data_IF_715071532650
#
_entry.id   IF_715071532650
#
_cell.length_a   1.000
_cell.length_b   1.000
_cell.length_c   1.000
_cell.angle_alpha   90.00
_cell.angle_beta   90.00
_cell.angle_gamma   90.00
#
_symmetry.space_group_name_H-M   'P 1'
#
loop_
_entity.id
_entity.type
_entity.pdbx_description
1 polymer ?
#
# COMPACT_ATOMS: atom_id res chain seq x y z
N UNK A 1 -4.15 -27.25 17.63
CA UNK A 1 -3.80 -25.64 18.65
C UNK A 1 -5.60 -25.19 18.00
N UNK A 2 -6.25 -24.81 19.71
CA UNK A 2 -7.41 -24.22 19.42
C UNK A 2 -7.31 -22.56 18.50
N UNK A 3 -7.54 -22.63 17.30
CA UNK A 3 -7.75 -21.45 16.67
C UNK A 3 -8.89 -20.18 17.18
N UNK A 4 -8.35 -19.17 17.79
CA UNK A 4 -8.85 -18.45 18.68
C UNK A 4 -9.09 -17.14 17.67
N UNK A 5 -10.24 -16.02 17.80
CA UNK A 5 -10.72 -15.15 17.28
C UNK A 5 -8.72 -14.09 17.77
N UNK A 6 -8.12 -13.84 16.50
CA UNK A 6 -7.38 -12.54 16.73
C UNK A 6 -7.55 -11.32 15.83
N UNK A 7 -7.13 -10.51 16.93
CA UNK A 7 -7.82 -8.88 16.45
C UNK A 7 -6.00 -8.19 16.43
N UNK A 8 -5.80 -7.19 15.05
CA UNK A 8 -4.96 -6.07 15.29
C UNK A 8 -5.35 -5.16 15.05
N UNK A 9 -4.49 -3.72 15.15
CA UNK A 9 -4.69 -2.38 15.26
C UNK A 9 -3.69 -1.71 14.50
N UNK A 10 -4.07 -0.84 13.29
CA UNK A 10 -3.64 -0.05 13.16
C UNK A 10 -2.54 1.14 13.66
N UNK A 11 -3.32 1.50 14.91
CA UNK A 11 -2.76 2.52 16.11
C UNK A 11 -1.62 1.84 16.21
N UNK A 12 -1.39 0.69 16.74
CA UNK A 12 -0.38 0.25 17.23
C UNK A 12 0.13 -0.74 16.46
N UNK A 13 0.87 -1.18 15.46
CA UNK A 13 1.18 -1.16 14.44
C UNK A 13 2.48 -2.55 14.74
N UNK A 14 2.88 -3.44 13.74
CA UNK A 14 4.38 -3.88 14.31
C UNK A 14 5.46 -3.60 13.27
N UNK A 15 5.12 -2.90 12.80
CA UNK A 15 6.15 -2.04 11.46
C UNK A 15 5.23 -0.83 10.89
N UNK A 16 6.04 0.34 10.50
CA UNK A 16 5.65 0.99 9.70
C UNK A 16 6.79 1.84 8.44
N UNK A 17 6.35 1.99 7.61
CA UNK A 17 6.95 2.83 6.14
C UNK A 17 6.21 4.48 6.70
N UNK A 18 7.21 5.06 7.37
CA UNK A 18 7.42 6.29 7.65
C UNK A 18 8.07 7.67 6.73
N UNK A 19 7.04 7.82 5.83
CA UNK A 19 7.27 8.82 4.64
C UNK A 19 6.69 10.59 5.41
N UNK A 20 7.08 10.87 6.25
CA UNK A 20 6.58 12.07 6.85
C UNK A 20 5.85 13.07 6.86
N UNK A 21 5.74 14.27 6.37
CA UNK A 21 4.54 14.60 6.03
C UNK A 21 3.72 14.57 4.88
N UNK A 22 4.24 13.65 4.07
CA UNK A 22 3.90 12.85 2.85
C UNK A 22 2.90 11.85 3.05
N UNK A 23 2.65 10.94 4.63
CA UNK A 23 2.31 9.81 4.75
C UNK A 23 3.18 8.86 5.23
N UNK A 24 2.01 7.65 4.61
CA UNK A 24 2.93 6.61 5.64
C UNK A 24 2.26 5.33 5.54
N UNK A 25 2.97 3.91 5.70
CA UNK A 25 1.97 2.63 6.06
C UNK A 25 2.19 1.79 7.01
N UNK A 26 1.28 1.90 7.73
CA UNK A 26 1.23 1.00 9.05
C UNK A 26 0.81 -0.41 8.36
N UNK A 27 1.83 -1.40 9.33
CA UNK A 27 1.90 -2.60 9.04
C UNK A 27 1.58 -3.94 10.14
N UNK A 28 0.29 -4.58 10.20
CA UNK A 28 -0.15 -5.53 10.64
C UNK A 28 0.12 -6.52 10.59
N UNK A 29 0.22 -8.21 11.30
CA UNK A 29 0.78 -9.43 10.99
C UNK A 29 -0.47 -9.80 12.11
N UNK A 30 -1.02 -11.26 11.22
CA UNK A 30 -2.06 -11.90 12.29
C UNK A 30 -0.84 -13.23 12.68
N UNK A 31 -0.54 -13.57 13.36
CA UNK A 31 -0.17 -15.35 13.55
C UNK A 31 -0.12 -16.08 12.86
N UNK A 32 -1.79 -16.07 12.17
CA UNK A 32 -1.58 -17.28 10.59
C UNK A 32 -0.61 -16.45 9.33
N UNK A 33 0.04 -15.40 9.35
CA UNK A 33 0.77 -14.77 8.79
C UNK A 33 0.29 -13.92 7.32
N UNK A 34 -1.20 -13.59 7.39
CA UNK A 34 -1.80 -12.64 7.01
C UNK A 34 -1.62 -11.53 7.17
N UNK A 35 -1.24 -10.19 5.77
CA UNK A 35 -0.72 -9.12 6.21
C UNK A 35 -1.64 -8.04 5.90
N UNK A 36 -2.08 -7.40 6.91
CA UNK A 36 -3.04 -5.96 6.58
C UNK A 36 -1.92 -4.49 6.75
N UNK A 37 -2.15 -3.74 5.61
CA UNK A 37 -1.81 -2.40 5.61
C UNK A 37 -2.77 -1.34 5.23
N UNK A 38 -2.86 -0.32 6.35
CA UNK A 38 -2.72 1.01 6.02
C UNK A 38 -2.17 2.35 5.37
N UNK A 39 -2.65 2.47 4.17
CA UNK A 39 -1.58 3.71 3.65
C UNK A 39 -2.03 4.62 3.53
N UNK A 40 -1.51 5.44 3.86
CA UNK A 40 -2.17 7.18 3.95
C UNK A 40 -0.76 7.69 2.84
N UNK A 41 -1.25 9.02 1.71
CA UNK A 41 -0.80 9.13 0.98
C UNK A 41 -0.89 10.77 1.08
N UNK A 42 -0.55 11.78 1.49
CA UNK A 42 -1.20 13.02 1.21
C UNK A 42 -0.68 13.91 0.04
N UNK A 43 -1.68 15.01 -0.47
CA UNK A 43 -1.37 15.56 -1.93
C UNK A 43 0.03 16.23 -2.30
N UNK A 44 0.19 15.67 -3.30
CA UNK A 44 1.78 15.53 -3.73
C UNK A 44 2.19 14.96 -3.72
N UNK A 45 2.36 13.81 -3.04
CA UNK A 45 3.16 12.73 -2.73
C UNK A 45 3.54 11.41 -4.14
N UNK A 46 4.42 11.43 -3.86
CA UNK A 46 4.77 10.15 -5.38
C UNK A 46 5.72 9.15 -4.71
N UNK A 47 5.08 7.44 -5.11
CA UNK A 47 5.97 6.30 -4.65
C UNK A 47 7.65 6.64 -4.88
N UNK A 48 7.83 7.39 -6.23
CA UNK A 48 9.47 7.19 -6.33
C UNK A 48 10.32 8.49 -5.09
N UNK A 49 9.74 9.67 -5.03
CA UNK A 49 10.22 10.96 -4.03
C UNK A 49 10.22 10.06 -2.36
N UNK A 50 9.02 9.36 -2.05
CA UNK A 50 8.86 9.39 -0.86
C UNK A 50 8.44 7.73 -0.40
N UNK A 51 8.31 7.07 -1.23
CA UNK A 51 8.05 5.63 -0.63
C UNK A 51 9.75 4.91 -1.23
N UNK A 52 9.92 4.98 -2.51
CA UNK A 52 11.03 4.26 -2.68
C UNK A 52 12.31 4.31 -2.13
N UNK A 53 12.93 5.63 -1.17
CA UNK A 53 14.05 5.35 -0.92
C UNK A 53 14.42 4.37 0.69
N UNK A 54 12.58 4.17 0.87
CA UNK A 54 12.44 3.49 2.19
C UNK A 54 13.15 1.78 1.96
N UNK A 55 13.00 1.44 0.34
CA UNK A 55 12.72 0.42 0.22
C UNK A 55 14.23 0.07 -0.24
N UNK A 56 15.09 0.98 -0.30
CA UNK A 56 16.09 0.63 -0.61
C UNK A 56 16.62 0.93 -1.83
N UNK A 57 16.06 1.90 -2.72
CA UNK A 57 15.92 2.69 -3.88
C UNK A 57 15.64 1.52 -5.38
N UNK A 58 14.38 0.92 -5.42
CA UNK A 58 14.59 -0.02 -6.49
C UNK A 58 14.29 0.99 -7.90
N UNK A 59 14.26 0.03 -8.73
CA UNK A 59 13.57 1.42 -10.00
C UNK A 59 12.22 1.28 -10.20
N UNK A 60 11.83 0.08 -9.62
CA UNK A 60 10.00 0.31 -9.51
C UNK A 60 9.33 -0.43 -8.22
N UNK A 61 8.42 -0.06 -7.71
CA UNK A 61 7.60 -1.46 -6.99
C UNK A 61 7.96 -2.64 -7.02
N UNK A 62 8.00 -3.36 -6.31
CA UNK A 62 8.63 -5.22 -6.39
C UNK A 62 7.53 -5.79 -6.28
N UNK A 63 6.57 -5.02 -5.33
CA UNK A 63 5.05 -5.58 -4.70
C UNK A 63 4.17 -5.94 -5.70
N UNK A 64 3.14 -7.12 -5.54
CA UNK A 64 2.07 -7.17 -5.60
C UNK A 64 1.22 -6.60 -4.64
N UNK A 65 0.13 -5.63 -4.97
CA UNK A 65 -0.70 -5.25 -4.23
C UNK A 65 -2.26 -5.63 -4.80
N UNK A 66 -3.06 -6.13 -3.96
CA UNK A 66 -4.47 -6.38 -3.78
C UNK A 66 -4.87 -5.29 -2.39
N UNK A 67 -5.68 -4.25 -2.88
CA UNK A 67 -6.87 -3.70 -1.99
C UNK A 67 -7.78 -2.92 -2.52
N UNK A 68 -8.56 -2.07 -1.05
CA UNK A 68 -9.40 -1.51 -1.54
C UNK A 68 -9.63 0.06 -1.11
N UNK A 69 -9.79 1.29 -1.86
CA UNK A 69 -9.66 2.53 -1.50
C UNK A 69 -10.87 3.24 -1.28
N UNK A 70 -10.56 2.96 0.27
CA UNK A 70 -11.55 4.08 1.31
C UNK A 70 -11.76 5.76 1.41
N UNK A 71 -10.51 6.27 0.03
CA UNK A 71 -10.41 7.94 -0.13
C UNK A 71 -9.57 8.35 -0.84
N UNK A 72 -9.94 9.54 -1.25
CA UNK A 72 -9.04 10.04 -2.14
C UNK A 72 -8.92 9.22 -3.68
N UNK A 73 -7.39 9.91 -4.78
CA UNK A 73 -7.69 9.49 -5.48
C UNK A 73 -5.95 8.90 -6.06
N UNK A 74 -5.58 8.24 -5.94
CA UNK A 74 -4.80 7.62 -6.82
C UNK A 74 -4.66 6.80 -8.01
N UNK A 75 -3.30 7.70 -8.94
CA UNK A 75 -3.09 7.41 -10.36
C UNK A 75 -1.83 6.03 -10.05
N UNK A 76 -1.89 4.96 -10.63
CA UNK A 76 -0.60 4.05 -11.01
C UNK A 76 -0.14 3.81 -12.40
N UNK A 77 0.59 4.12 -12.49
CA UNK A 77 1.77 4.21 -13.63
C UNK A 77 2.04 2.98 -14.01
N UNK A 78 1.94 1.67 -14.92
CA UNK A 78 2.58 0.98 -15.08
C UNK A 78 4.25 1.45 -16.10
N UNK A 79 5.20 0.95 -15.80
CA UNK A 79 6.47 1.60 -15.84
C UNK A 79 6.94 1.53 -17.20
N UNK A 80 6.98 -0.15 -17.95
CA UNK A 80 6.88 -0.55 -18.68
C UNK A 80 6.41 -0.02 -19.88
N UNK A 81 5.16 0.14 -20.28
CA UNK A 81 3.77 0.51 -20.87
C UNK A 81 3.64 2.32 -21.32
N UNK A 82 3.83 2.66 -19.97
CA UNK A 82 3.37 4.08 -19.49
C UNK A 82 1.57 3.75 -19.41
N UNK A 83 1.27 2.86 -19.28
CA UNK A 83 -0.21 3.00 -19.09
C UNK A 83 -0.89 3.42 -17.34
N UNK A 84 -1.82 4.70 -17.54
CA UNK A 84 -2.14 4.75 -16.24
C UNK A 84 -3.42 3.97 -15.91
N UNK A 85 -3.88 4.11 -14.71
CA UNK A 85 -5.18 3.73 -14.17
C UNK A 85 -5.23 4.46 -13.04
N UNK A 86 -6.66 4.99 -12.97
CA UNK A 86 -7.00 5.63 -11.71
C UNK A 86 -7.78 4.71 -10.36
N UNK A 87 -7.16 4.78 -9.41
CA UNK A 87 -7.78 3.92 -8.06
C UNK A 87 -8.73 5.19 -6.88
N UNK A 88 -9.99 5.04 -7.34
CA UNK A 88 -10.80 5.68 -6.47
C UNK A 88 -11.81 5.19 -5.39
N UNK A 89 -12.51 6.34 -4.72
CA UNK A 89 -12.83 5.06 -3.20
C UNK A 89 -14.04 4.67 -4.11
N UNK A 90 -13.71 3.47 -3.72
CA UNK A 90 -14.71 2.20 -3.38
C UNK A 90 -14.42 1.72 -4.38
N UNK A 91 -12.66 1.42 -4.99
CA UNK A 91 -12.50 0.69 -5.97
C UNK A 91 -11.57 -0.02 -5.15
N UNK A 92 -11.80 -1.55 -5.61
CA UNK A 92 -11.10 -2.90 -5.39
C UNK A 92 -10.19 -3.31 -6.44
N UNK A 93 -9.31 -3.60 -6.00
CA UNK A 93 -7.90 -2.91 -7.08
C UNK A 93 -7.07 -4.27 -7.07
N UNK A 94 -5.88 -4.41 -8.20
CA UNK A 94 -5.02 -5.48 -7.95
C UNK A 94 -4.07 -4.77 -8.70
N UNK A 95 -2.88 -4.18 -8.14
CA UNK A 95 -1.22 -3.82 -8.78
C UNK A 95 -0.61 -4.87 -8.95
N UNK A 96 0.15 -5.08 -9.97
CA UNK A 96 1.14 -6.10 -10.27
C UNK A 96 2.51 -5.24 -10.09
N UNK A 97 3.62 -5.98 -10.00
CA UNK A 97 5.34 -5.36 -9.60
C UNK A 97 5.36 -4.15 -11.30
N UNK A 98 5.89 -3.47 -11.15
CA UNK A 98 6.70 -2.74 -12.29
C UNK A 98 6.00 -1.46 -12.34
N UNK A 99 5.18 -0.98 -10.96
CA UNK A 99 4.48 0.60 -11.03
C UNK A 99 5.48 1.26 -10.68
N UNK A 100 4.61 2.88 -10.58
CA UNK A 100 4.88 3.77 -9.99
C UNK A 100 3.67 4.44 -9.99
N UNK A 101 3.52 5.47 -8.85
CA UNK A 101 2.17 5.80 -8.20
C UNK A 101 2.21 7.74 -7.76
N UNK A 102 1.32 8.35 -7.80
CA UNK A 102 1.44 9.43 -7.07
C UNK A 102 -0.07 9.86 -6.71
N UNK A 103 -0.54 10.72 -5.95
CA UNK A 103 -1.68 11.20 -5.35
C UNK A 103 -2.12 12.25 -5.92
N UNK A 104 -3.70 12.04 -7.02
CA UNK A 104 -3.87 12.77 -7.89
C UNK A 104 -5.16 14.00 -7.72
N UNK A 105 -4.91 15.42 -6.78
CA UNK A 105 -5.61 15.85 -6.58
C UNK A 105 -5.37 16.58 -5.00
N UNK A 106 -6.40 17.18 -4.22
CA UNK A 106 -5.87 17.62 -2.96
C UNK A 106 -6.02 17.21 -1.73
N UNK A 107 -7.06 15.57 -2.23
CA UNK A 107 -7.55 15.05 -1.28
C UNK A 107 -6.61 14.05 -0.89
N UNK A 108 -6.16 13.43 0.29
CA UNK A 108 -5.53 12.39 0.93
C UNK A 108 -6.07 10.98 0.41
N UNK A 109 -4.96 10.10 -0.34
CA UNK A 109 -5.77 8.73 -0.50
C UNK A 109 -5.33 7.99 0.76
N UNK A 110 -6.07 7.50 0.94
CA UNK A 110 -6.54 6.23 1.87
C UNK A 110 -6.48 4.90 1.97
N UNK A 111 -6.03 4.09 1.48
CA UNK A 111 -5.86 2.30 1.39
C UNK A 111 -6.05 1.76 2.48
N UNK A 112 -6.33 0.58 2.23
CA UNK A 112 -6.01 -0.90 3.10
C UNK A 112 -6.05 -2.01 2.06
N UNK A 113 -4.59 -2.22 2.18
CA UNK A 113 -3.82 -3.53 1.27
C UNK A 113 -3.96 -4.73 1.82
N UNK A 114 -4.11 -5.90 1.34
CA UNK A 114 -3.40 -7.09 1.42
C UNK A 114 -2.84 -8.26 1.22
N UNK A 115 -1.93 -9.02 1.89
CA UNK A 115 -1.30 -9.52 1.36
C UNK A 115 -1.25 -11.17 2.33
N UNK A 116 -1.59 -12.12 1.69
CA UNK A 116 -1.84 -13.40 1.66
C UNK A 116 -0.68 -14.25 2.72
N UNK A 117 -0.87 -15.28 3.64
CA UNK A 117 0.15 -15.80 3.99
C UNK A 117 1.24 -15.96 3.15
N UNK A 118 2.55 -15.95 3.16
CA UNK A 118 3.44 -16.59 2.63
C UNK A 118 3.08 -18.09 2.67
N UNK A 119 2.44 -18.98 1.03
CA UNK A 119 2.80 -20.45 1.71
C UNK A 119 4.36 -20.56 1.46
N UNK A 120 5.19 -20.68 1.75
CA UNK A 120 5.74 -21.59 1.91
C UNK A 120 5.58 -23.18 2.07
N UNK A 121 6.03 -24.16 0.63
CA UNK A 121 5.63 -25.41 0.75
C UNK A 121 7.66 -25.33 0.69
#
# INVERSE_FOLDING_TARGET
MSQTIETRRFETPDEALDMKERGGIDIVRTTAGTTGMYATFEPGWTWERDEKPLLGSPDTCPMHHTGYCIGGRLVVRMVDTGAETTIETGDFFEIPPGHDAYVDGSERVELILFEAASQHH
#
